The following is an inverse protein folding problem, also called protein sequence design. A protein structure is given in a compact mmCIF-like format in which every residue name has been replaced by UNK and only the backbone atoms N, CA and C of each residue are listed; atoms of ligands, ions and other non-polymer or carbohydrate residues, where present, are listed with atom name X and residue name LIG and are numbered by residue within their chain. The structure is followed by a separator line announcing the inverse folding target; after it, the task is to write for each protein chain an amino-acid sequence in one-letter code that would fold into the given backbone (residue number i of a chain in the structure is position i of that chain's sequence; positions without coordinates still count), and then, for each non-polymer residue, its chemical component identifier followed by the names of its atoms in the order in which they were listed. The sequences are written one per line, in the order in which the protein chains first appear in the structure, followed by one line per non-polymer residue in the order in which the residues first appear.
data_IF_155018766849
#
_entry.id   IF_155018766849
#
_cell.length_a   1.000
_cell.length_b   1.000
_cell.length_c   1.000
_cell.angle_alpha   90.00
_cell.angle_beta   90.00
_cell.angle_gamma   90.00
#
_symmetry.space_group_name_H-M   'P 1'
#
loop_
_entity.id
_entity.type
_entity.pdbx_description
1 polymer ?
#
# COMPACT_ATOMS: atom_id res chain seq x y z
N UNK A 1 -13.94 -1.59 -0.43
CA UNK A 1 -13.73 -2.08 0.86
C UNK A 1 -12.82 -0.92 1.55
N UNK A 2 -13.28 -0.37 2.77
CA UNK A 2 -12.14 0.46 3.27
C UNK A 2 -12.14 0.12 5.01
N UNK A 3 -10.94 -1.00 5.15
CA UNK A 3 -10.33 -0.85 6.11
C UNK A 3 -9.96 0.33 6.98
N UNK A 4 -10.97 0.71 7.88
CA UNK A 4 -10.21 1.93 9.11
C UNK A 4 -9.81 1.41 9.84
N UNK A 5 -8.31 1.41 9.93
CA UNK A 5 -7.68 1.36 11.18
C UNK A 5 -8.10 2.45 11.97
N UNK A 6 -8.51 2.33 13.31
CA UNK A 6 -9.10 2.78 14.51
C UNK A 6 -8.61 4.05 14.96
N UNK A 7 -9.08 4.84 15.23
CA UNK A 7 -8.30 6.14 15.34
C UNK A 7 -7.81 6.23 17.14
N UNK A 8 -8.10 5.11 17.87
CA UNK A 8 -7.49 5.00 19.09
C UNK A 8 -5.85 4.13 18.80
N UNK A 9 -6.10 3.05 17.93
CA UNK A 9 -4.76 2.66 17.20
C UNK A 9 -3.78 3.84 16.62
N UNK A 10 -4.24 4.50 15.97
CA UNK A 10 -3.75 5.46 15.01
C UNK A 10 -3.02 6.58 16.24
N UNK A 11 -3.31 7.08 17.02
CA UNK A 11 -2.95 7.89 18.56
C UNK A 11 -1.94 7.13 19.54
N UNK A 12 -1.77 5.89 18.82
CA UNK A 12 -0.92 4.84 19.56
C UNK A 12 0.35 4.60 19.01
N UNK A 13 0.81 5.45 17.51
CA UNK A 13 1.79 4.52 16.62
C UNK A 13 2.49 5.97 16.58
N UNK A 14 3.79 5.82 16.15
CA UNK A 14 4.78 6.61 15.79
C UNK A 14 4.23 7.92 14.93
N UNK A 15 4.17 7.47 13.40
CA UNK A 15 3.45 7.36 12.33
C UNK A 15 2.20 7.38 11.97
N UNK A 16 1.29 7.78 12.35
CA UNK A 16 -0.19 7.33 11.66
C UNK A 16 -0.46 7.31 10.76
N UNK A 17 0.36 8.07 9.60
CA UNK A 17 0.32 8.40 8.19
C UNK A 17 0.96 6.95 7.93
N UNK A 18 1.48 6.64 7.94
CA UNK A 18 1.57 5.11 7.39
C UNK A 18 0.42 4.33 7.20
N UNK A 19 -0.15 4.35 7.80
CA UNK A 19 -1.43 3.53 8.08
C UNK A 19 -2.79 3.81 7.50
N UNK A 20 -2.67 5.52 7.35
CA UNK A 20 -4.47 5.72 6.75
C UNK A 20 -4.70 5.59 5.80
N UNK A 21 -3.86 5.25 4.58
CA UNK A 21 -3.87 4.74 2.92
C UNK A 21 -3.81 6.39 2.34
N UNK A 22 -4.11 6.04 0.99
CA UNK A 22 -4.13 6.89 0.21
C UNK A 22 -2.50 7.77 -0.18
N UNK A 23 -1.88 6.76 -0.44
CA UNK A 23 -0.26 7.37 -0.63
C UNK A 23 -0.59 8.18 -2.18
N UNK A 24 0.83 8.88 -1.89
CA UNK A 24 0.94 9.75 -3.41
C UNK A 24 0.83 8.75 -4.46
N UNK A 25 0.85 9.36 -5.65
CA UNK A 25 0.67 8.26 -6.71
C UNK A 25 0.11 7.08 -6.49
N UNK A 26 -0.97 6.74 -5.98
CA UNK A 26 -1.86 5.63 -5.85
C UNK A 26 -2.73 5.64 -6.93
N UNK A 27 -2.71 4.32 -7.76
CA UNK A 27 -3.77 4.39 -8.90
C UNK A 27 -4.55 3.84 -8.20
N UNK A 28 -6.00 4.60 -9.19
CA UNK A 28 -7.35 4.23 -8.65
C UNK A 28 -8.12 4.13 -9.79
N UNK A 29 -8.58 2.73 -10.40
CA UNK A 29 -9.28 1.42 -11.49
C UNK A 29 -10.85 1.42 -10.46
N UNK A 30 -11.88 1.21 -11.50
CA UNK A 30 -13.00 0.61 -11.53
C UNK A 30 -12.47 -0.65 -10.97
N UNK A 31 -12.69 -1.23 -9.66
CA UNK A 31 -12.12 -3.19 -9.61
C UNK A 31 -13.53 -4.06 -10.56
N UNK A 32 -14.02 -3.51 -10.50
CA UNK A 32 -15.25 -4.29 -11.78
C UNK A 32 -14.74 -4.32 -13.02
N UNK A 33 -13.82 -3.70 -13.80
CA UNK A 33 -13.70 -4.15 -14.60
C UNK A 33 -12.13 -4.07 -14.70
N UNK A 34 -11.56 -5.03 -13.98
CA UNK A 34 -10.31 -5.46 -13.94
C UNK A 34 -10.24 -7.18 -13.49
N UNK A 35 -9.57 -7.69 -14.28
CA UNK A 35 -9.54 -9.25 -14.38
C UNK A 35 -8.04 -9.42 -13.10
N UNK A 36 -7.61 -8.50 -13.00
CA UNK A 36 -6.18 -9.50 -12.71
C UNK A 36 -5.99 -8.36 -11.34
N UNK A 37 -6.00 -8.50 -9.83
CA UNK A 37 -5.62 -7.91 -8.94
C UNK A 37 -4.20 -8.33 -8.26
N UNK A 38 -3.45 -7.66 -8.06
CA UNK A 38 -2.00 -7.81 -7.45
C UNK A 38 -1.20 -6.81 -6.76
N UNK A 39 -0.74 -7.51 -5.64
CA UNK A 39 0.04 -6.61 -5.02
C UNK A 39 1.38 -6.73 -4.49
N UNK A 40 2.03 -5.88 -4.72
CA UNK A 40 3.86 -6.46 -3.90
C UNK A 40 3.39 -5.97 -2.43
N UNK A 41 3.84 -7.20 -2.04
CA UNK A 41 4.30 -7.32 -0.33
C UNK A 41 5.74 -7.12 -0.38
N UNK A 42 5.87 -5.78 0.65
CA UNK A 42 7.40 -5.84 1.08
C UNK A 42 7.72 -6.07 2.59
N UNK A 43 8.67 -7.26 2.94
CA UNK A 43 8.45 -7.51 4.04
C UNK A 43 9.04 -6.75 5.45
N UNK A 44 8.83 -5.59 4.71
CA UNK A 44 9.96 -4.20 5.29
C UNK A 44 9.34 -3.03 5.55
N UNK A 45 9.52 -1.91 6.20
CA UNK A 45 8.74 -0.53 6.40
C UNK A 45 8.47 0.00 5.25
N UNK A 46 7.36 0.90 5.27
CA UNK A 46 7.05 1.62 3.95
C UNK A 46 8.40 2.62 3.52
N UNK A 47 8.89 3.63 4.48
CA UNK A 47 10.08 3.94 3.90
C UNK A 47 11.38 3.11 3.43
N UNK A 48 11.43 2.23 4.12
CA UNK A 48 12.74 1.21 2.96
C UNK A 48 12.27 0.90 1.97
N UNK A 49 10.66 0.03 1.72
CA UNK A 49 10.17 -0.14 0.66
C UNK A 49 9.78 0.38 -0.36
N UNK A 50 9.99 1.86 -0.23
CA UNK A 50 10.06 3.09 -1.57
C UNK A 50 10.82 3.13 -1.64
N UNK A 51 12.35 3.24 -1.13
CA UNK A 51 13.16 3.18 -1.73
C UNK A 51 14.02 1.96 -3.11
N UNK A 52 12.74 1.47 -3.22
CA UNK A 52 13.54 0.12 -4.47
C UNK A 52 12.43 0.88 -5.66
N UNK A 53 13.53 1.16 -6.55
CA UNK A 53 13.21 1.78 -7.58
C UNK A 53 12.90 0.36 -9.03
N UNK A 54 13.06 -0.83 -8.74
CA UNK A 54 12.62 -1.76 -9.51
C UNK A 54 10.87 -1.86 -9.34
N UNK A 55 10.51 -1.93 -8.19
CA UNK A 55 9.09 -1.74 -7.28
C UNK A 55 8.17 -0.87 -8.34
N UNK A 56 9.06 0.21 -8.48
CA UNK A 56 7.92 1.77 -9.07
C UNK A 56 8.22 1.54 -10.02
N UNK A 57 8.87 0.94 -10.75
CA UNK A 57 8.70 1.04 -12.45
C UNK A 57 7.72 -0.35 -12.83
N UNK A 58 7.91 -1.57 -11.60
CA UNK A 58 6.82 -2.56 -12.19
C UNK A 58 5.51 -2.10 -11.89
N UNK A 59 5.04 -1.59 -10.77
CA UNK A 59 4.02 -1.18 -10.39
C UNK A 59 3.28 -0.07 -11.49
N UNK A 60 4.31 0.69 -12.00
CA UNK A 60 3.57 1.81 -13.14
C UNK A 60 3.45 0.90 -14.26
N UNK A 61 4.39 -0.14 -14.33
CA UNK A 61 3.74 -0.85 -15.61
C UNK A 61 2.33 -1.92 -15.81
N UNK A 62 2.45 -2.26 -14.73
CA UNK A 62 1.23 -2.91 -14.26
C UNK A 62 0.09 -2.36 -14.23
N UNK A 63 -0.32 -1.32 -13.69
CA UNK A 63 -0.96 -0.11 -13.54
C UNK A 63 -1.60 0.47 -14.76
N UNK A 64 -0.31 0.58 -15.91
CA UNK A 64 -0.37 0.96 -17.08
C UNK A 64 -1.83 -0.04 -18.32
N UNK A 65 -1.60 -1.67 -17.61
CA UNK A 65 -2.29 -2.26 -18.19
C UNK A 65 -4.03 -1.68 -17.95
N UNK A 66 -5.00 -2.25 -18.81
CA UNK A 66 -6.28 -1.90 -18.32
C UNK A 66 -6.88 -3.07 -17.60
N UNK A 67 -6.33 -3.98 -17.73
CA UNK A 67 -7.19 -5.47 -17.27
C UNK A 67 -6.73 -5.57 -15.78
N UNK A 68 -5.72 -4.80 -15.12
CA UNK A 68 -4.52 -5.06 -14.15
C UNK A 68 -4.76 -3.64 -13.34
N UNK A 69 -4.94 -4.30 -12.22
CA UNK A 69 -4.54 -3.05 -10.30
C UNK A 69 -4.13 -4.30 -10.15
N UNK A 70 -2.57 -2.95 -9.69
CA UNK A 70 -1.64 -3.51 -8.64
C UNK A 70 -1.42 -2.66 -7.27
N UNK A 71 -1.33 -2.65 -6.49
CA UNK A 71 -1.25 -2.23 -5.12
C UNK A 71 -0.01 -2.45 -4.47
N UNK A 72 0.73 -1.93 -3.51
CA UNK A 72 1.88 -2.26 -2.52
C UNK A 72 1.05 -2.17 -1.29
N UNK A 73 1.84 -3.03 -0.55
CA UNK A 73 1.54 -3.58 1.17
C UNK A 73 3.37 -3.46 1.18
N UNK A 74 3.56 -3.15 2.51
CA UNK A 74 4.59 -3.05 3.82
C UNK A 74 4.18 -3.55 5.02
N UNK A 75 5.43 -3.90 5.60
CA UNK A 75 5.33 -4.40 6.98
C UNK A 75 5.11 -3.44 7.68
N UNK A 76 4.29 -3.62 8.74
CA UNK A 76 3.66 -2.48 10.01
C UNK A 76 4.96 -2.09 10.85
N UNK A 77 5.41 -1.11 10.93
CA UNK A 77 6.67 -1.32 11.93
C UNK A 77 6.34 -1.38 13.26
N UNK A 78 7.52 -1.89 14.17
CA UNK A 78 7.63 -2.85 15.35
C UNK A 78 6.05 -2.57 16.41
N UNK A 79 5.93 -0.84 16.45
CA UNK A 79 5.12 0.14 17.04
C UNK A 79 3.39 -0.60 17.22
N UNK A 80 3.18 -0.82 15.71
CA UNK A 80 2.05 -1.52 15.44
C UNK A 80 1.74 -3.06 15.43
N UNK A 81 2.73 -3.64 15.29
CA UNK A 81 3.05 -5.36 15.41
C UNK A 81 2.28 -5.66 16.93
N UNK A 82 2.83 -4.76 17.71
CA UNK A 82 2.60 -4.82 19.14
C UNK A 82 1.12 -4.34 19.52
N UNK A 83 0.57 -3.77 18.79
CA UNK A 83 -1.13 -3.47 18.99
C UNK A 83 -2.17 -4.32 18.35
#
# INVERSE_FOLDING_TARGET
MGIRVSDKILQNVEKPSRYTGNEWNSVKKDLKEIDIRFAFCFPDVYEVGMSHLGMKILYHLLNERDDTYCERVFAPWVDMEAK
#
